data_IF_825259023205
#
_entry.id   IF_825259023205
#
_cell.length_a   1.000
_cell.length_b   1.000
_cell.length_c   1.000
_cell.angle_alpha   90.00
_cell.angle_beta   90.00
_cell.angle_gamma   90.00
#
_symmetry.space_group_name_H-M   'P 1'
#
loop_
_entity.id
_entity.type
_entity.pdbx_description
1 polymer ?
#
# COMPACT_ATOMS: atom_id res chain seq x y z
N UNK A 1 -24.52 32.82 43.51
CA UNK A 1 -23.34 32.48 42.55
C UNK A 1 -23.66 31.23 42.25
N UNK A 2 -24.44 30.36 42.51
CA UNK A 2 -25.12 29.07 41.77
C UNK A 2 -25.20 28.70 40.26
N UNK A 3 -25.60 29.76 39.71
CA UNK A 3 -25.71 29.68 37.79
C UNK A 3 -24.17 29.50 37.12
N UNK A 4 -23.61 29.96 37.36
CA UNK A 4 -22.20 30.80 36.22
C UNK A 4 -21.22 28.92 36.49
N UNK A 5 -21.40 28.48 36.94
CA UNK A 5 -20.70 27.17 36.73
C UNK A 5 -21.54 25.66 36.44
N UNK A 6 -22.61 25.94 36.61
CA UNK A 6 -23.27 25.15 35.71
C UNK A 6 -23.38 24.93 34.21
N UNK A 7 -23.46 26.47 33.73
CA UNK A 7 -23.27 26.55 32.39
C UNK A 7 -22.03 27.09 31.94
N UNK A 8 -21.06 26.81 32.72
CA UNK A 8 -19.61 26.96 32.08
C UNK A 8 -19.46 25.08 32.34
N UNK A 9 -19.99 23.98 32.99
CA UNK A 9 -19.82 22.40 33.08
C UNK A 9 -20.83 21.96 31.57
N UNK A 10 -21.68 22.78 31.30
CA UNK A 10 -22.36 22.59 30.02
C UNK A 10 -21.44 22.66 28.67
N UNK A 11 -21.18 23.99 28.94
CA UNK A 11 -19.90 24.51 27.60
C UNK A 11 -18.90 23.23 27.24
N UNK A 12 -18.19 23.25 28.25
CA UNK A 12 -17.01 22.07 28.73
C UNK A 12 -17.64 20.96 28.29
N UNK A 13 -18.75 20.21 28.39
CA UNK A 13 -19.15 18.97 27.98
C UNK A 13 -19.30 19.11 26.40
N UNK A 14 -20.15 20.29 26.37
CA UNK A 14 -20.49 20.30 24.55
C UNK A 14 -19.29 20.59 23.40
N UNK A 15 -18.18 20.75 23.95
CA UNK A 15 -16.80 21.01 23.71
C UNK A 15 -16.20 20.02 23.70
N UNK A 16 -15.94 19.12 24.39
CA UNK A 16 -15.48 18.16 24.38
C UNK A 16 -16.34 16.51 23.39
N UNK A 17 -17.58 16.83 23.62
CA UNK A 17 -18.54 15.70 23.11
C UNK A 17 -17.97 16.11 21.25
N UNK A 18 -17.89 17.41 21.16
CA UNK A 18 -18.05 17.96 19.64
C UNK A 18 -16.53 17.75 19.26
N UNK A 19 -15.49 17.89 20.46
CA UNK A 19 -13.90 17.55 20.38
C UNK A 19 -13.84 16.08 19.77
N UNK A 20 -14.49 15.33 20.57
CA UNK A 20 -14.48 13.91 20.49
C UNK A 20 -15.40 13.35 19.21
N UNK A 21 -16.14 13.89 18.45
CA UNK A 21 -16.78 13.71 17.30
C UNK A 21 -16.02 14.02 16.27
N UNK A 22 -15.04 14.75 16.23
CA UNK A 22 -14.24 15.76 15.35
C UNK A 22 -12.93 14.62 15.01
N UNK A 23 -12.45 14.08 16.37
CA UNK A 23 -11.26 13.30 16.77
C UNK A 23 -11.60 12.06 16.39
N UNK A 24 -13.34 11.71 16.76
CA UNK A 24 -13.48 10.02 16.03
C UNK A 24 -13.00 10.16 14.15
N UNK A 25 -12.95 10.84 13.65
CA UNK A 25 -12.38 10.72 12.33
C UNK A 25 -10.91 10.51 12.00
N UNK A 26 -9.94 10.95 12.81
CA UNK A 26 -9.19 10.87 12.97
C UNK A 26 -8.03 9.20 13.21
N UNK A 27 -9.06 8.31 13.33
CA UNK A 27 -8.65 7.12 13.73
C UNK A 27 -7.73 6.66 12.16
N UNK A 28 -6.32 6.84 12.66
CA UNK A 28 -5.80 6.03 12.18
C UNK A 28 -5.88 5.37 10.48
N UNK A 29 -5.59 5.96 9.45
CA UNK A 29 -5.29 5.83 8.33
C UNK A 29 -3.94 4.76 8.53
N UNK A 30 -3.49 3.93 8.58
CA UNK A 30 -2.64 3.18 8.26
C UNK A 30 -1.86 3.46 6.73
N UNK A 31 -0.72 4.35 7.23
CA UNK A 31 -0.14 5.12 5.90
C UNK A 31 1.04 4.37 5.48
N UNK A 32 1.30 3.07 5.87
CA UNK A 32 2.59 2.13 5.66
C UNK A 32 2.35 1.75 4.54
N UNK A 33 1.16 1.50 4.07
CA UNK A 33 0.88 -0.19 3.03
C UNK A 33 0.04 0.36 2.04
N UNK A 34 -0.31 1.81 1.99
CA UNK A 34 -1.29 2.50 1.14
C UNK A 34 0.11 3.14 -0.21
N UNK A 35 -0.97 2.91 -1.09
CA UNK A 35 -0.44 3.91 -2.47
C UNK A 35 -1.39 5.05 -2.98
N UNK A 36 -0.60 6.25 -3.00
CA UNK A 36 -1.99 7.43 -3.43
C UNK A 36 -1.18 8.10 -4.80
N UNK A 37 -2.42 8.58 -5.43
CA UNK A 37 -1.70 9.49 -6.87
C UNK A 37 -2.73 11.22 -6.43
N UNK A 38 -1.87 11.75 -6.49
CA UNK A 38 -2.49 13.51 -6.04
C UNK A 38 -3.60 13.80 -7.04
N UNK A 39 -3.72 12.98 -8.05
CA UNK A 39 -4.41 13.62 -9.69
C UNK A 39 -5.26 12.50 -10.23
N UNK A 40 -6.72 12.40 -10.40
CA UNK A 40 -7.27 12.07 -11.19
C UNK A 40 -8.30 13.06 -12.10
N UNK A 41 -8.82 12.96 -12.98
CA UNK A 41 -10.14 13.12 -13.66
C UNK A 41 -10.69 12.27 -14.42
N UNK A 42 -12.05 13.19 -14.34
CA UNK A 42 -13.13 12.59 -15.46
C UNK A 42 -14.24 13.51 -15.53
N UNK A 43 -14.57 13.29 -17.05
CA UNK A 43 -15.67 14.19 -17.38
C UNK A 43 -15.87 13.85 -18.84
N UNK A 44 -16.96 14.69 -19.86
CA UNK A 44 -17.36 14.40 -21.05
C UNK A 44 -15.94 14.12 -22.54
N UNK A 45 -14.68 14.65 -21.69
CA UNK A 45 -13.56 14.69 -22.55
C UNK A 45 -12.50 14.34 -22.50
N UNK A 46 -12.71 13.38 -20.83
CA UNK A 46 -11.57 12.94 -20.31
C UNK A 46 -11.86 11.52 -19.33
N UNK A 47 -10.87 10.67 -19.35
CA UNK A 47 -10.66 9.62 -18.32
C UNK A 47 -9.80 9.52 -17.74
N UNK A 48 -9.34 9.06 -16.41
CA UNK A 48 -7.92 8.56 -15.67
C UNK A 48 -7.61 6.90 -16.45
N UNK A 49 -6.56 6.53 -16.71
CA UNK A 49 -6.24 5.37 -16.90
C UNK A 49 -5.02 5.06 -15.48
N UNK A 50 -5.41 3.55 -14.81
CA UNK A 50 -4.23 2.83 -14.01
C UNK A 50 -4.16 1.53 -14.15
N UNK A 51 -2.46 1.64 -14.24
CA UNK A 51 -1.98 -0.17 -14.71
C UNK A 51 -1.26 -0.50 -13.37
N UNK A 52 -1.71 -1.74 -12.72
CA UNK A 52 -1.58 -2.01 -11.29
C UNK A 52 -0.80 -3.37 -11.58
N UNK A 53 0.83 -3.28 -11.64
CA UNK A 53 1.40 -4.50 -12.48
C UNK A 53 2.18 -5.20 -11.44
N UNK A 54 1.85 -6.70 -11.15
CA UNK A 54 3.15 -7.59 -10.21
C UNK A 54 4.19 -8.10 -11.08
N UNK A 55 5.41 -7.59 -10.79
CA UNK A 55 6.24 -7.86 -11.91
C UNK A 55 6.81 -9.12 -11.42
N UNK A 56 6.17 -9.97 -10.62
CA UNK A 56 6.60 -11.77 -10.07
C UNK A 56 8.03 -12.36 -9.95
N UNK A 57 8.80 -10.95 -9.42
CA UNK A 57 10.06 -11.05 -8.94
C UNK A 57 10.30 -12.47 -7.49
N UNK A 58 11.07 -13.07 -7.85
CA UNK A 58 11.41 -13.79 -6.22
C UNK A 58 11.11 -13.92 -5.21
N UNK A 59 10.38 -13.86 -4.04
CA UNK A 59 10.34 -13.54 -2.92
C UNK A 59 9.31 -12.45 -3.01
N UNK A 60 8.33 -12.02 -3.84
CA UNK A 60 7.16 -11.59 -3.84
C UNK A 60 6.23 -12.19 -3.37
N UNK A 61 5.40 -12.01 -2.94
CA UNK A 61 3.98 -12.52 -3.03
C UNK A 61 3.35 -13.30 -4.18
N UNK A 62 2.46 -14.19 -4.23
CA UNK A 62 2.48 -15.07 -5.59
C UNK A 62 1.32 -13.82 -5.77
N UNK A 63 0.37 -13.72 -4.85
CA UNK A 63 -0.75 -12.41 -5.45
C UNK A 63 -0.90 -11.47 -4.20
N UNK A 64 -1.37 -10.05 -4.84
CA UNK A 64 -1.11 -9.38 -4.29
C UNK A 64 -3.12 -8.94 -4.27
N UNK A 65 -3.79 -8.26 -3.02
CA UNK A 65 -5.27 -7.82 -3.31
C UNK A 65 -5.09 -6.33 -2.89
N UNK A 66 -5.83 -5.62 -3.36
CA UNK A 66 -5.90 -3.78 -3.88
C UNK A 66 -7.08 -3.60 -4.18
N UNK A 67 -7.97 -2.46 -3.30
CA UNK A 67 -9.03 -1.79 -3.47
C UNK A 67 -8.33 -0.11 -3.68
N UNK A 68 -8.73 0.23 -4.80
CA UNK A 68 -8.79 1.67 -5.41
C UNK A 68 -9.98 2.32 -5.13
N UNK A 69 -9.92 3.80 -4.44
CA UNK A 69 -10.54 4.16 -4.18
C UNK A 69 -10.35 6.03 -4.99
N UNK A 70 -11.43 6.43 -5.78
CA UNK A 70 -11.41 7.38 -6.52
C UNK A 70 -12.08 8.33 -5.23
N UNK A 71 -11.36 9.30 -5.02
CA UNK A 71 -11.76 10.30 -3.62
C UNK A 71 -11.74 11.69 -4.33
N UNK A 72 -12.91 12.55 -4.37
CA UNK A 72 -13.01 13.66 -4.32
C UNK A 72 -12.22 14.87 -3.66
N UNK A 73 -12.38 16.00 -4.12
CA UNK A 73 -11.72 17.12 -3.20
C UNK A 73 -12.93 17.10 -2.01
N UNK A 74 -14.03 17.08 -2.11
CA UNK A 74 -14.96 17.37 -0.63
C UNK A 74 -14.68 15.88 0.08
N UNK A 75 -13.97 14.84 0.11
CA UNK A 75 -13.59 13.47 0.78
C UNK A 75 -14.52 12.77 0.50
N UNK A 76 -15.39 12.50 -0.53
CA UNK A 76 -16.08 11.81 -0.88
C UNK A 76 -15.93 10.77 -2.07
N UNK A 77 -16.72 9.85 -2.11
CA UNK A 77 -16.07 8.78 -3.43
C UNK A 77 -16.47 9.08 -4.35
N UNK A 78 -15.97 9.38 -5.63
CA UNK A 78 -16.53 9.55 -6.90
C UNK A 78 -17.41 8.03 -7.55
N UNK A 79 -17.37 7.04 -7.17
CA UNK A 79 -17.90 6.00 -7.66
C UNK A 79 -17.61 5.12 -6.76
N UNK A 80 -18.35 3.36 -6.83
CA UNK A 80 -17.96 2.43 -6.50
C UNK A 80 -16.45 2.55 -6.39
N UNK A 81 -15.54 2.19 -4.97
CA UNK A 81 -14.11 1.60 -5.03
C UNK A 81 -14.48 0.05 -6.21
N UNK A 82 -12.94 0.01 -6.50
CA UNK A 82 -12.87 -1.85 -6.77
C UNK A 82 -11.86 -2.04 -6.12
N UNK A 83 -12.11 -3.69 -5.60
CA UNK A 83 -11.28 -4.47 -5.45
C UNK A 83 -10.87 -5.59 -6.27
N UNK A 84 -9.80 -6.01 -6.43
CA UNK A 84 -8.94 -6.84 -7.24
C UNK A 84 -8.26 -7.45 -6.72
N UNK A 85 -7.60 -8.93 -7.20
CA UNK A 85 -6.52 -9.48 -6.41
C UNK A 85 -5.63 -9.48 -8.04
N UNK A 86 -4.03 -9.23 -8.08
CA UNK A 86 -2.98 -9.26 -9.20
C UNK A 86 -2.37 -10.53 -8.97
N UNK A 87 -2.30 -10.94 -10.08
CA UNK A 87 -1.25 -12.55 -9.63
C UNK A 87 -0.01 -12.15 -10.27
N UNK A 88 1.11 -12.81 -9.87
CA UNK A 88 1.94 -12.80 -10.28
C UNK A 88 2.50 -12.82 -11.43
N UNK A 89 3.30 -11.67 -11.99
CA UNK A 89 3.31 -11.43 -13.68
C UNK A 89 1.83 -10.83 -14.60
N UNK A 90 0.77 -10.39 -13.84
CA UNK A 90 -0.34 -9.90 -14.58
C UNK A 90 0.01 -8.46 -14.20
N UNK A 91 -0.96 -7.50 -14.97
CA UNK A 91 -1.21 -6.17 -14.67
C UNK A 91 -2.74 -6.16 -15.03
N UNK A 92 -3.02 -5.39 -14.06
CA UNK A 92 -4.81 -4.95 -14.31
C UNK A 92 -4.73 -3.58 -14.67
N UNK A 93 -5.70 -3.45 -15.13
CA UNK A 93 -6.05 -2.36 -16.35
C UNK A 93 -7.40 -1.58 -15.20
N UNK A 94 -8.05 -0.41 -14.53
CA UNK A 94 -7.97 0.18 -14.19
C UNK A 94 -8.48 1.52 -14.69
N UNK A 95 -9.85 1.90 -15.18
CA UNK A 95 -10.38 3.14 -15.57
C UNK A 95 -11.51 4.28 -14.56
N UNK A 96 -11.31 5.66 -14.75
CA UNK A 96 -11.94 6.32 -14.05
C UNK A 96 -12.92 6.95 -15.14
N UNK A 97 -13.61 6.72 -14.94
CA UNK A 97 -15.22 7.12 -16.18
C UNK A 97 -16.00 7.94 -16.12
N UNK A 98 -16.36 9.12 -16.55
CA UNK A 98 -18.48 9.04 -15.81
C UNK A 98 -19.17 7.95 -16.50
N UNK A 99 -20.16 8.38 -15.40
CA UNK A 99 -20.96 7.46 -16.50
C UNK A 99 -21.65 7.52 -17.71
N UNK A 100 -21.80 5.96 -18.59
CA UNK A 100 -22.00 6.22 -19.95
C UNK A 100 -20.76 7.09 -21.08
N UNK A 101 -19.78 6.62 -20.80
CA UNK A 101 -18.78 6.93 -21.55
C UNK A 101 -18.60 6.01 -23.02
N UNK A 102 -18.72 6.29 -23.83
CA UNK A 102 -19.18 6.11 -24.91
C UNK A 102 -18.04 4.87 -25.69
N UNK A 103 -16.78 4.86 -25.60
CA UNK A 103 -15.42 4.13 -26.06
C UNK A 103 -14.91 3.37 -24.93
N UNK A 104 -14.83 4.15 -23.72
CA UNK A 104 -13.87 3.79 -22.48
C UNK A 104 -14.97 3.13 -21.54
N UNK A 105 -15.63 1.51 -21.93
CA UNK A 105 -16.56 1.09 -20.49
C UNK A 105 -16.71 -0.46 -20.76
N UNK A 106 -17.17 -1.02 -19.85
CA UNK A 106 -16.93 -2.18 -19.40
C UNK A 106 -17.78 -2.78 -20.70
N UNK A 107 -18.64 -2.82 -21.56
CA UNK A 107 -19.16 -3.42 -22.37
C UNK A 107 -17.34 -3.61 -23.67
N UNK A 108 -17.29 -2.76 -24.26
CA UNK A 108 -15.90 -2.43 -24.68
C UNK A 108 -14.74 -3.09 -24.49
N UNK A 109 -14.28 -2.89 -23.07
CA UNK A 109 -13.20 -3.40 -22.43
C UNK A 109 -13.63 -4.28 -21.61
N UNK A 110 -14.08 -5.92 -22.05
CA UNK A 110 -14.16 -6.46 -20.11
C UNK A 110 -13.01 -6.80 -19.37
N UNK A 111 -12.11 -6.97 -19.83
CA UNK A 111 -10.80 -7.06 -18.89
C UNK A 111 -10.29 -6.22 -18.23
N UNK A 112 -10.84 -5.05 -17.96
CA UNK A 112 -10.09 -3.82 -17.23
C UNK A 112 -11.57 -3.60 -16.06
N UNK A 113 -10.82 -3.10 -14.83
CA UNK A 113 -11.93 -2.45 -13.90
C UNK A 113 -12.24 -1.27 -14.20
N UNK A 114 -13.33 -0.46 -13.67
CA UNK A 114 -13.80 0.70 -13.92
C UNK A 114 -14.73 1.25 -12.24
N UNK A 115 -14.09 2.08 -12.16
CA UNK A 115 -14.54 3.20 -11.17
C UNK A 115 -15.65 3.95 -12.10
N UNK A 116 -16.90 3.82 -12.32
CA UNK A 116 -17.93 5.21 -13.08
C UNK A 116 -18.55 5.65 -11.76
N UNK A 117 -18.88 7.01 -12.25
CA UNK A 117 -19.49 7.91 -11.39
C UNK A 117 -20.33 9.13 -12.20
N UNK A 118 -20.58 10.49 -11.73
CA UNK A 118 -21.49 10.99 -12.01
C UNK A 118 -21.23 11.70 -14.03
N UNK A 119 -22.06 11.89 -14.46
CA UNK A 119 -21.59 12.84 -16.22
C UNK A 119 -20.81 14.33 -15.77
N UNK A 120 -20.83 14.49 -14.68
CA UNK A 120 -19.90 15.90 -14.72
C UNK A 120 -18.74 15.64 -14.42
N UNK A 121 -17.53 16.91 -14.71
CA UNK A 121 -16.30 16.98 -14.26
C UNK A 121 -16.12 16.89 -12.77
N UNK A 122 -15.40 15.44 -12.42
CA UNK A 122 -14.95 15.42 -11.20
C UNK A 122 -13.41 15.35 -11.39
N UNK A 123 -12.70 15.26 -10.11
CA UNK A 123 -11.30 15.53 -10.02
C UNK A 123 -11.19 15.16 -8.50
N UNK A 124 -10.27 14.52 -8.11
CA UNK A 124 -9.28 14.33 -6.84
C UNK A 124 -8.30 13.36 -6.77
N UNK A 125 -8.37 12.65 -5.58
CA UNK A 125 -6.95 11.98 -5.18
C UNK A 125 -7.32 10.32 -5.63
N UNK A 126 -6.22 9.68 -5.59
CA UNK A 126 -6.32 8.29 -5.43
C UNK A 126 -6.26 7.55 -4.12
N UNK A 127 -6.60 6.57 -3.64
CA UNK A 127 -6.38 6.16 -2.58
C UNK A 127 -6.29 4.34 -3.05
N UNK A 128 -4.95 3.84 -3.04
CA UNK A 128 -5.01 2.08 -3.20
C UNK A 128 -4.78 1.28 -1.60
N UNK A 129 -5.76 1.18 -1.16
CA UNK A 129 -5.62 -0.07 -0.07
C UNK A 129 -5.13 -1.21 -0.07
N UNK A 130 -4.61 -2.02 0.68
CA UNK A 130 -4.19 -3.17 0.51
C UNK A 130 -5.48 -3.80 1.27
N UNK A 131 -5.56 -4.94 0.40
CA UNK A 131 -6.62 -6.18 1.03
C UNK A 131 -6.61 -6.81 1.93
N UNK A 132 -5.27 -6.73 2.42
CA UNK A 132 -4.58 -7.83 3.69
C UNK A 132 -4.64 -7.27 4.70
N UNK A 133 -5.34 -7.58 5.75
CA UNK A 133 -5.38 -6.57 7.30
C UNK A 133 -4.20 -6.75 7.73
N UNK A 134 -3.16 -7.50 7.09
CA UNK A 134 -1.56 -8.07 7.59
C UNK A 134 -0.71 -7.73 6.31
N UNK A 135 -0.07 -6.30 5.53
CA UNK A 135 0.20 -6.29 4.63
C UNK A 135 1.18 -6.25 5.05
N UNK A 136 1.92 -6.14 5.63
CA UNK A 136 3.23 -5.50 5.97
C UNK A 136 4.39 -7.48 6.88
N UNK A 137 3.14 -8.30 6.57
CA UNK A 137 3.37 -9.48 7.67
C UNK A 137 3.84 -10.41 5.77
N UNK A 138 4.97 -11.00 5.82
CA UNK A 138 5.50 -12.21 4.71
C UNK A 138 4.04 -13.20 5.30
N UNK A 139 3.28 -13.66 3.77
CA UNK A 139 2.64 -14.84 3.62
C UNK A 139 3.33 -15.96 4.51
N UNK A 140 4.57 -16.65 4.59
CA UNK A 140 5.06 -17.58 5.50
C UNK A 140 5.04 -17.08 7.13
N UNK A 141 4.25 -16.18 7.10
CA UNK A 141 3.75 -15.76 8.99
C UNK A 141 5.07 -15.35 9.44
N UNK A 142 6.44 -14.68 9.08
CA UNK A 142 7.69 -14.58 10.27
C UNK A 142 7.56 -12.98 9.95
N UNK A 143 7.08 -12.01 10.75
CA UNK A 143 6.98 -10.96 11.09
C UNK A 143 8.48 -10.33 10.78
N UNK A 144 9.49 -10.97 11.27
CA UNK A 144 10.70 -10.80 10.84
C UNK A 144 12.07 -12.00 10.70
N UNK A 145 11.18 -12.61 9.94
CA UNK A 145 12.40 -13.73 9.11
C UNK A 145 13.23 -14.56 10.01
N UNK A 146 12.43 -15.01 10.87
CA UNK A 146 12.69 -15.93 11.53
C UNK A 146 12.65 -17.28 11.03
N UNK A 147 14.16 -17.57 10.29
CA UNK A 147 14.44 -18.72 9.75
C UNK A 147 14.04 -19.57 10.88
N UNK A 148 13.18 -20.53 11.28
CA UNK A 148 13.09 -21.65 11.70
C UNK A 148 14.40 -22.52 11.98
N UNK A 149 15.25 -22.40 13.06
CA UNK A 149 16.55 -23.00 12.87
C UNK A 149 16.23 -23.93 12.18
N UNK A 150 16.79 -24.46 11.42
CA UNK A 150 16.81 -25.90 10.29
C UNK A 150 17.17 -26.86 10.99
N UNK A 151 16.54 -27.39 11.96
CA UNK A 151 17.32 -28.85 12.24
C UNK A 151 17.43 -30.13 11.67
N UNK A 152 16.43 -29.77 10.78
CA UNK A 152 16.70 -30.75 9.40
C UNK A 152 17.13 -30.08 7.97
N UNK A 153 17.48 -30.12 7.09
CA UNK A 153 17.83 -29.83 5.73
C UNK A 153 16.57 -29.82 5.11
N UNK A 154 15.45 -30.80 5.50
CA UNK A 154 14.30 -30.97 4.43
C UNK A 154 13.36 -29.85 5.19
N UNK A 155 13.30 -29.21 6.39
CA UNK A 155 12.69 -28.26 7.05
C UNK A 155 13.20 -26.69 6.51
N UNK A 156 14.30 -26.44 5.96
CA UNK A 156 15.04 -25.74 5.67
C UNK A 156 14.29 -25.52 3.91
N UNK A 157 14.75 -26.67 3.35
CA UNK A 157 14.31 -26.70 1.50
C UNK A 157 12.85 -26.17 1.44
N UNK A 158 12.04 -26.71 2.45
CA UNK A 158 10.58 -26.48 2.55
C UNK A 158 9.83 -24.69 2.97
N UNK A 159 11.08 -23.91 3.94
CA UNK A 159 11.00 -22.47 4.05
C UNK A 159 11.74 -21.93 3.28
N UNK A 160 12.52 -22.21 2.79
CA UNK A 160 12.92 -21.51 1.28
C UNK A 160 12.54 -21.66 0.15
N UNK A 161 11.89 -22.58 -0.12
CA UNK A 161 10.45 -23.28 -1.01
C UNK A 161 9.56 -22.15 -0.48
N UNK A 162 8.77 -21.54 0.12
CA UNK A 162 7.76 -20.85 0.69
C UNK A 162 8.74 -19.74 0.02
N UNK A 163 9.90 -19.18 0.39
CA UNK A 163 10.41 -17.84 -0.25
C UNK A 163 10.05 -17.40 -1.53
N UNK A 164 10.48 -18.82 -1.84
CA UNK A 164 10.69 -18.56 -3.48
C UNK A 164 9.80 -18.83 -4.49
N UNK A 165 8.19 -19.04 -3.94
CA UNK A 165 7.04 -19.69 -4.33
C UNK A 165 5.82 -18.39 -3.68
N UNK A 166 6.29 -17.24 -3.08
CA UNK A 166 5.28 -16.41 -2.78
C UNK A 166 5.04 -16.16 -1.59
N UNK A 167 6.22 -16.03 -1.20
CA UNK A 167 6.14 -16.06 0.10
C UNK A 167 6.59 -14.67 0.53
N UNK A 168 5.98 -13.34 0.00
CA UNK A 168 6.64 -11.95 -0.05
C UNK A 168 5.47 -11.35 0.60
N UNK A 169 5.44 -10.12 1.02
CA UNK A 169 4.44 -8.89 1.32
C UNK A 169 3.18 -8.92 0.59
N UNK A 170 2.12 -8.65 1.23
CA UNK A 170 0.74 -8.80 0.09
C UNK A 170 1.01 -7.30 0.45
N UNK A 171 1.45 -6.48 0.54
CA UNK A 171 1.47 -4.70 0.55
C UNK A 171 1.42 -3.63 -0.68
N UNK A 172 0.56 -3.28 -1.43
CA UNK A 172 0.04 -2.67 -2.16
C UNK A 172 1.35 -1.79 -2.23
N UNK A 173 2.43 -1.46 -1.48
CA UNK A 173 3.34 -0.83 -2.05
C UNK A 173 4.72 -1.76 -2.67
N UNK A 174 4.20 -2.92 -2.99
CA UNK A 174 5.07 -4.25 -3.71
C UNK A 174 4.91 -3.77 -5.13
N UNK A 175 3.56 -3.35 -5.40
CA UNK A 175 3.07 -3.46 -6.81
C UNK A 175 3.69 -2.66 -7.84
N UNK A 176 3.63 -2.77 -8.72
CA UNK A 176 4.31 -1.29 -10.04
C UNK A 176 3.15 -0.46 -10.06
N UNK A 177 2.86 0.76 -10.05
CA UNK A 177 2.03 1.68 -10.80
C UNK A 177 2.21 2.43 -11.84
N UNK A 178 1.78 2.83 -12.38
CA UNK A 178 1.51 3.61 -13.72
C UNK A 178 0.33 3.90 -13.82
N UNK A 179 -0.27 5.47 -14.61
CA UNK A 179 -1.34 6.19 -15.17
C UNK A 179 -1.27 7.09 -15.64
N UNK A 180 -2.17 7.46 -16.17
CA UNK A 180 -2.34 8.62 -16.97
C UNK A 180 -3.38 9.17 -17.18
N UNK A 181 -3.99 10.59 -17.17
CA UNK A 181 -4.69 11.58 -17.64
C UNK A 181 -5.07 11.76 -18.96
N UNK A 182 -6.26 11.52 -19.26
CA UNK A 182 -6.08 11.18 -20.85
C UNK A 182 -7.36 12.34 -21.30
N UNK A 183 -6.94 13.47 -21.73
CA UNK A 183 -8.02 14.23 -22.64
C UNK A 183 -7.87 13.75 -24.44
N UNK A 184 -9.25 13.40 -24.33
CA UNK A 184 -9.81 12.78 -25.57
C UNK A 184 -10.04 13.67 -26.80
N UNK A 185 -10.28 14.89 -26.57
CA UNK A 185 -10.23 15.96 -27.91
C UNK A 185 -8.94 16.10 -28.77
N UNK A 186 -7.85 15.87 -27.82
CA UNK A 186 -6.57 16.25 -28.50
C UNK A 186 -5.43 15.34 -28.55
N UNK A 187 -5.89 13.71 -28.11
CA UNK A 187 -5.44 12.83 -27.39
C UNK A 187 -4.21 12.65 -26.81
N UNK A 188 -3.94 14.15 -26.08
CA UNK A 188 -3.12 14.06 -25.37
C UNK A 188 -3.41 14.09 -24.13
N UNK A 189 -2.44 13.98 -23.09
CA UNK A 189 -2.75 13.58 -21.23
C UNK A 189 -1.21 13.79 -20.83
N UNK A 190 -1.29 13.77 -19.53
CA UNK A 190 -0.13 13.69 -18.86
C UNK A 190 -0.25 12.57 -17.89
N UNK A 191 1.16 11.75 -17.66
CA UNK A 191 1.23 10.59 -16.42
C UNK A 191 1.07 11.34 -15.06
N UNK A 192 1.21 10.14 -14.52
CA UNK A 192 0.16 10.44 -12.95
C UNK A 192 1.39 9.70 -11.96
N UNK A 193 1.94 10.20 -10.78
CA UNK A 193 2.89 10.40 -9.75
C UNK A 193 1.71 9.04 -9.05
N UNK A 194 2.44 8.29 -8.38
CA UNK A 194 2.06 7.05 -7.44
C UNK A 194 3.42 7.52 -6.29
N UNK A 195 2.75 7.76 -5.08
CA UNK A 195 3.18 7.91 -3.95
C UNK A 195 3.14 6.61 -2.85
N UNK A 196 4.02 5.52 -3.08
CA UNK A 196 4.20 4.39 -2.23
C UNK A 196 4.20 5.05 -0.80
N UNK A 197 3.80 4.02 -0.08
CA UNK A 197 4.17 4.17 1.87
C UNK A 197 4.59 6.04 2.38
N UNK A 198 3.37 6.66 2.25
CA UNK A 198 3.43 7.97 2.39
C UNK A 198 3.74 7.98 4.18
N UNK A 199 4.04 6.84 5.13
CA UNK A 199 5.03 7.47 6.15
C UNK A 199 6.81 7.09 6.27
N UNK A 200 7.10 8.05 5.67
CA UNK A 200 8.20 8.19 5.25
C UNK A 200 9.06 8.76 6.79
N UNK A 201 8.49 8.73 7.87
CA UNK A 201 8.70 9.47 9.12
C UNK A 201 8.12 9.05 10.12
N UNK A 202 8.24 7.81 11.04
CA UNK A 202 7.67 7.10 12.45
C UNK A 202 8.97 7.45 12.55
N UNK A 203 9.06 8.24 13.80
CA UNK A 203 10.76 7.80 14.96
C UNK A 203 10.53 6.36 15.12
N UNK A 204 11.26 5.73 14.94
CA UNK A 204 11.18 4.10 15.91
C UNK A 204 10.40 3.88 16.83
N UNK A 205 9.51 4.36 17.42
CA UNK A 205 8.60 4.08 18.53
C UNK A 205 8.80 2.23 18.91
N UNK A 206 9.89 1.66 18.95
CA UNK A 206 9.70 0.36 19.11
C UNK A 206 11.03 -0.12 19.26
N UNK A 207 11.72 -0.48 20.08
CA UNK A 207 13.35 -1.27 19.85
C UNK A 207 12.83 -1.85 18.83
N UNK A 208 13.61 -2.04 17.95
CA UNK A 208 14.23 -3.23 16.78
C UNK A 208 15.22 -3.64 17.95
N UNK A 209 14.81 -4.37 19.08
CA UNK A 209 15.33 -5.67 19.21
C UNK A 209 15.82 -6.25 18.39
N UNK A 210 16.97 -5.68 17.76
CA UNK A 210 18.23 -6.82 17.09
C UNK A 210 18.81 -7.50 17.96
N UNK A 211 17.70 -8.94 18.45
CA UNK A 211 18.58 -9.91 19.32
C UNK A 211 20.01 -10.22 18.56
N UNK A 212 20.67 -9.80 18.73
CA UNK A 212 21.68 -10.57 18.79
C UNK A 212 21.61 -12.00 19.30
N UNK A 213 21.81 -12.68 17.98
CA UNK A 213 22.08 -14.06 17.95
C UNK A 213 23.19 -14.46 19.17
N UNK A 214 23.63 -14.05 20.40
CA UNK A 214 24.14 -15.19 21.23
C UNK A 214 24.53 -16.25 21.03
N UNK A 215 25.35 -17.01 20.39
CA UNK A 215 25.61 -18.01 19.81
C UNK A 215 25.39 -18.85 18.36
N UNK A 216 25.39 -17.92 17.56
CA UNK A 216 25.58 -17.97 16.04
C UNK A 216 26.84 -17.85 15.44
N UNK A 217 27.57 -18.97 16.00
CA UNK A 217 29.03 -19.72 15.48
C UNK A 217 28.96 -19.42 13.90
N UNK A 218 28.52 -18.62 13.30
CA UNK A 218 28.97 -18.36 11.89
C UNK A 218 30.20 -18.96 11.53
N UNK A 219 30.79 -19.53 10.88
CA UNK A 219 32.02 -20.04 10.26
C UNK A 219 32.81 -18.75 9.74
N UNK A 220 33.32 -18.57 10.56
CA UNK A 220 34.32 -16.93 10.12
C UNK A 220 34.96 -17.16 8.83
N UNK A 221 34.21 -16.63 8.15
CA UNK A 221 34.70 -15.94 6.91
C UNK A 221 36.18 -15.65 6.92
N UNK A 222 37.28 -16.31 6.74
CA UNK A 222 38.24 -16.09 7.06
C UNK A 222 38.54 -15.27 5.75
N UNK A 223 38.54 -14.42 5.59
CA UNK A 223 39.48 -13.27 4.73
C UNK A 223 40.76 -12.75 5.45
N UNK A 224 41.31 -14.12 4.97
CA UNK A 224 42.94 -14.28 5.07
C UNK A 224 43.34 -13.03 5.05
N UNK A 225 43.94 -12.50 5.92
CA UNK A 225 44.99 -10.98 6.01
C UNK A 225 45.89 -12.00 7.04
N UNK A 226 46.95 -11.92 6.24
CA UNK A 226 48.23 -12.23 6.79
C UNK A 226 48.77 -11.96 8.19
N UNK A 227 48.72 -12.78 9.22
CA UNK A 227 48.95 -12.07 10.73
C UNK A 227 50.79 -11.61 10.57
N UNK A 228 51.60 -10.86 11.00
CA UNK A 228 52.87 -11.00 10.64
C UNK A 228 53.02 -11.55 11.68
N UNK A 229 54.38 -12.67 11.64
CA UNK A 229 54.63 -14.00 12.24
C UNK A 229 55.54 -13.18 13.40
N UNK A 230 55.70 -13.53 14.52
CA UNK A 230 56.54 -13.51 15.95
C UNK A 230 58.01 -13.34 15.40
N UNK A 231 58.10 -12.22 15.83
CA UNK A 231 59.94 -11.84 15.70
C UNK A 231 60.64 -13.08 16.65
N UNK A 232 61.51 -13.48 15.71
CA UNK A 232 62.32 -14.30 16.45
C UNK A 232 63.48 -14.21 17.39
N UNK A 233 63.74 -15.33 18.86
CA UNK A 233 64.51 -14.39 19.69
C UNK A 233 65.82 -14.14 19.50
#
# INVERSE_FOLDING_TARGET
MKTKLIQRASNLVAILAFLAIFAGKAFAVDNDSRVVSPYWQSDSGSYTFIAVTHTSLSGMASQIGVTINAIQNDETTFGSAVSFTIQGGSTQRVFITRSGHSTINPTTIPTATFIQGTTDFKHGHIRVDPVSSHPNFSVTGNKYGKFSRCTDVSNCQSSLNNVRNGGGFRDATMLSYWGAVVIEQNTTGFAMEFIGDMQDSSPASGNVSATYCDGCNLPTFDVGVPHPGPAAP
#
